data_IF_247730190833
#
_entry.id   IF_247730190833
#
_cell.length_a   1.000
_cell.length_b   1.000
_cell.length_c   1.000
_cell.angle_alpha   90.00
_cell.angle_beta   90.00
_cell.angle_gamma   90.00
#
_symmetry.space_group_name_H-M   'P 1'
#
loop_
_entity.id
_entity.type
_entity.pdbx_description
1 polymer ?
#
# COMPACT_ATOMS: atom_id res chain seq x y z
N UNK A 1 1.43 19.11 -1.08
CA UNK A 1 0.33 19.03 -0.73
C UNK A 1 0.44 18.68 0.99
N UNK A 2 -0.72 19.84 1.38
CA UNK A 2 -1.09 19.27 3.19
C UNK A 2 -2.36 18.53 3.58
N UNK A 3 -2.44 18.05 4.30
CA UNK A 3 -3.52 17.58 5.13
C UNK A 3 -3.51 17.99 6.55
N UNK A 4 -5.01 17.79 7.38
CA UNK A 4 -5.14 18.01 8.38
C UNK A 4 -5.60 16.79 9.46
N UNK A 5 -5.14 17.10 10.46
CA UNK A 5 -5.58 15.95 11.74
C UNK A 5 -6.76 16.41 11.57
N UNK A 6 -7.84 15.27 12.02
CA UNK A 6 -8.92 15.60 12.58
C UNK A 6 -9.49 15.85 13.86
N UNK A 7 -10.96 16.32 14.41
CA UNK A 7 -11.17 16.48 15.66
C UNK A 7 -10.42 15.02 16.68
N UNK A 8 -10.66 13.93 16.02
CA UNK A 8 -10.51 12.68 16.71
C UNK A 8 -8.46 12.13 16.51
N UNK A 9 -7.93 13.04 16.04
CA UNK A 9 -6.61 12.97 16.11
C UNK A 9 -6.17 11.77 14.77
N UNK A 10 -6.73 11.44 13.87
CA UNK A 10 -6.42 10.57 13.03
C UNK A 10 -6.23 12.03 11.38
N UNK A 11 -4.81 11.32 11.24
CA UNK A 11 -4.03 12.00 9.59
C UNK A 11 -5.38 11.70 8.77
N UNK A 12 -5.91 12.92 7.90
CA UNK A 12 -6.91 12.55 6.82
C UNK A 12 -5.99 12.15 5.69
N UNK A 13 -6.15 11.49 4.92
CA UNK A 13 -5.37 11.22 3.86
C UNK A 13 -6.71 11.63 2.65
N UNK A 14 -5.65 13.03 1.48
CA UNK A 14 -6.81 13.10 0.69
C UNK A 14 -7.31 11.85 -0.12
N UNK A 15 -8.12 12.37 -1.13
CA UNK A 15 -8.69 10.83 -2.46
C UNK A 15 -7.25 10.53 -3.25
N UNK A 16 -6.86 11.58 -3.68
CA UNK A 16 -5.57 11.32 -5.02
C UNK A 16 -4.96 10.02 -4.47
N UNK A 17 -4.66 10.66 -3.14
CA UNK A 17 -3.59 9.55 -2.37
C UNK A 17 -3.76 8.28 -1.75
N UNK A 18 -4.93 8.23 -1.52
CA UNK A 18 -5.55 6.99 -1.47
C UNK A 18 -5.94 6.14 -2.22
N UNK A 19 -6.18 6.80 -3.45
CA UNK A 19 -6.51 5.88 -4.64
C UNK A 19 -5.38 5.19 -5.50
N UNK A 20 -4.07 6.32 -5.32
CA UNK A 20 -2.71 6.18 -6.24
C UNK A 20 -2.14 4.89 -5.21
N UNK A 21 -2.18 4.70 -3.80
CA UNK A 21 -1.69 3.79 -2.88
C UNK A 21 -2.17 2.54 -2.58
N UNK A 22 -3.67 2.47 -2.79
CA UNK A 22 -4.79 1.65 -2.41
C UNK A 22 -5.00 1.71 -1.27
N UNK A 23 -4.82 2.51 -0.78
CA UNK A 23 -5.41 2.78 1.06
C UNK A 23 -7.37 2.95 1.37
N UNK A 24 -7.86 2.10 1.63
CA UNK A 24 -9.09 2.13 2.32
C UNK A 24 -8.90 2.00 3.47
N UNK A 25 -10.09 2.21 4.25
CA UNK A 25 -10.41 2.80 5.41
C UNK A 25 -10.38 1.51 6.25
N UNK A 26 -9.51 1.47 7.67
CA UNK A 26 -9.18 -0.03 7.80
C UNK A 26 -7.49 -0.66 7.49
N UNK A 27 -7.07 0.52 6.81
CA UNK A 27 -5.60 -0.14 6.32
C UNK A 27 -4.47 0.35 7.59
N UNK A 28 -3.66 -0.67 7.80
CA UNK A 28 -2.63 -0.51 8.59
C UNK A 28 -1.37 -0.25 7.83
N UNK A 29 -0.76 0.82 8.88
CA UNK A 29 0.09 1.85 8.70
C UNK A 29 1.35 1.15 9.53
N UNK A 30 2.66 1.23 9.38
CA UNK A 30 4.05 1.75 10.09
C UNK A 30 4.04 2.47 9.82
N UNK A 31 4.47 3.29 11.19
CA UNK A 31 4.89 4.54 11.26
C UNK A 31 6.19 4.98 11.92
N UNK A 32 6.95 5.11 11.18
CA UNK A 32 8.25 5.84 12.21
C UNK A 32 8.68 7.28 11.77
N UNK A 33 9.59 7.33 12.81
CA UNK A 33 10.39 9.07 13.22
C UNK A 33 10.47 8.73 11.33
N UNK A 34 11.32 10.08 10.39
CA UNK A 34 12.35 10.42 9.55
C UNK A 34 12.46 11.78 9.56
N UNK A 35 13.56 12.42 10.38
CA UNK A 35 13.96 13.59 10.78
C UNK A 35 13.48 14.08 11.36
N UNK A 36 12.30 15.62 10.97
CA UNK A 36 11.99 15.80 11.85
C UNK A 36 10.15 15.87 11.28
N UNK A 37 9.94 14.54 10.53
CA UNK A 37 8.60 14.53 10.17
C UNK A 37 8.09 12.79 10.46
N UNK A 38 6.93 13.01 9.86
CA UNK A 38 6.43 11.43 10.42
C UNK A 38 6.28 10.57 8.94
N UNK A 39 7.09 9.23 8.75
CA UNK A 39 6.90 8.93 7.97
C UNK A 39 5.76 7.28 7.85
N UNK A 40 4.85 7.10 7.22
CA UNK A 40 4.03 6.44 7.14
C UNK A 40 3.97 5.34 5.72
N UNK A 41 4.08 4.01 6.40
CA UNK A 41 3.81 3.36 5.32
C UNK A 41 2.85 2.04 5.07
N UNK A 42 2.38 1.79 4.24
CA UNK A 42 1.42 0.66 4.50
C UNK A 42 1.87 -0.57 4.85
N UNK A 43 1.65 -1.00 6.16
CA UNK A 43 1.69 -2.02 6.48
C UNK A 43 1.28 -3.48 5.74
N UNK A 44 2.34 -4.78 5.65
CA UNK A 44 1.71 -5.53 4.93
C UNK A 44 2.02 -5.67 3.55
N UNK A 45 2.90 -4.99 3.07
CA UNK A 45 3.76 -4.88 2.11
C UNK A 45 4.55 -5.70 2.04
N UNK A 46 3.80 -7.42 2.69
CA UNK A 46 4.47 -8.71 2.53
C UNK A 46 5.31 -9.24 1.39
N UNK A 47 4.69 -8.43 0.38
CA UNK A 47 5.10 -8.49 -0.99
C UNK A 47 7.03 -7.87 -1.31
N UNK A 48 8.05 -9.02 -0.88
CA UNK A 48 9.25 -8.59 -1.11
C UNK A 48 9.37 -10.00 -2.60
N UNK A 49 10.67 -9.15 -3.37
CA UNK A 49 11.49 -10.08 -4.35
C UNK A 49 11.95 -10.85 -3.60
N UNK A 50 12.10 -11.76 -3.71
CA UNK A 50 13.23 -12.76 -3.56
C UNK A 50 13.93 -13.45 -5.10
N UNK A 51 15.30 -13.90 -4.62
CA UNK A 51 15.98 -14.73 -5.69
C UNK A 51 15.79 -15.86 -5.81
N UNK A 52 14.54 -16.71 -6.65
CA UNK A 52 14.43 -18.54 -6.72
C UNK A 52 14.88 -18.64 -7.87
N UNK A 53 16.20 -19.33 -7.95
CA UNK A 53 16.56 -20.02 -9.25
C UNK A 53 17.18 -18.98 -9.76
N UNK A 54 17.44 -17.83 -9.88
CA UNK A 54 18.07 -16.51 -10.55
C UNK A 54 16.82 -16.19 -11.52
N UNK A 55 15.90 -15.85 -10.82
CA UNK A 55 14.49 -15.19 -11.45
C UNK A 55 13.99 -14.93 -9.68
N UNK A 56 13.44 -13.51 -10.02
CA UNK A 56 13.11 -12.46 -9.18
C UNK A 56 11.49 -13.03 -8.56
N UNK A 57 11.38 -13.58 -7.63
CA UNK A 57 9.97 -13.80 -7.53
C UNK A 57 9.64 -13.38 -6.32
N UNK A 58 8.08 -12.51 -6.48
CA UNK A 58 7.52 -11.77 -5.66
C UNK A 58 6.38 -12.69 -4.39
N UNK A 59 7.20 -12.95 -3.08
CA UNK A 59 6.48 -13.59 -2.50
C UNK A 59 6.00 -12.56 -1.31
N UNK A 60 4.77 -12.87 -0.71
CA UNK A 60 4.03 -12.02 0.37
C UNK A 60 2.93 -13.13 0.76
N UNK A 61 2.53 -12.82 2.26
CA UNK A 61 1.34 -13.15 2.73
C UNK A 61 0.19 -12.79 2.45
N UNK A 62 -0.19 -11.95 1.30
CA UNK A 62 -1.36 -11.67 0.73
C UNK A 62 -2.01 -12.72 -0.24
N UNK A 63 -3.32 -13.21 0.50
CA UNK A 63 -3.84 -14.21 -0.46
C UNK A 63 -4.32 -13.32 -1.71
N UNK A 64 -4.01 -13.73 -3.15
CA UNK A 64 -3.99 -13.24 -3.97
C UNK A 64 -4.98 -14.43 -5.19
N UNK A 65 -6.41 -13.94 -5.64
CA UNK A 65 -7.06 -15.07 -6.09
C UNK A 65 -7.41 -14.69 -7.38
N UNK A 66 -8.51 -15.50 -8.21
CA UNK A 66 -8.43 -15.10 -9.56
C UNK A 66 -9.24 -13.80 -9.74
N UNK A 67 -9.99 -12.95 -9.16
CA UNK A 67 -10.19 -11.78 -9.33
C UNK A 67 -9.53 -10.87 -9.39
N UNK A 68 -8.70 -10.97 -8.47
CA UNK A 68 -7.65 -9.74 -8.19
C UNK A 68 -6.25 -10.27 -9.56
N UNK A 69 -6.16 -11.47 -10.16
CA UNK A 69 -5.39 -11.78 -11.74
C UNK A 69 -6.29 -11.02 -12.56
N UNK A 70 -7.58 -11.33 -12.69
CA UNK A 70 -8.67 -10.67 -13.89
C UNK A 70 -8.60 -9.73 -13.61
N UNK A 71 -8.85 -8.76 -12.61
CA UNK A 71 -8.46 -7.21 -12.69
C UNK A 71 -7.50 -6.59 -13.23
N UNK A 72 -5.91 -7.25 -12.51
CA UNK A 72 -5.12 -6.55 -12.95
C UNK A 72 -4.61 -6.69 -14.60
N UNK A 73 -5.30 -7.49 -15.30
CA UNK A 73 -5.16 -8.42 -16.76
C UNK A 73 -5.77 -7.10 -17.61
N UNK A 74 -7.35 -7.11 -16.89
CA UNK A 74 -8.03 -6.01 -17.64
C UNK A 74 -7.49 -4.68 -17.54
N UNK A 75 -7.33 -4.34 -16.63
CA UNK A 75 -6.09 -2.25 -16.51
C UNK A 75 -5.42 -2.72 -16.95
N UNK A 76 -4.51 -3.65 -17.23
CA UNK A 76 -3.28 -3.20 -18.24
C UNK A 76 -3.71 -3.54 -20.16
N UNK A 77 -5.09 -3.36 -20.34
CA UNK A 77 -5.20 -3.67 -21.55
C UNK A 77 -6.33 -2.55 -22.05
N UNK A 78 -5.95 -1.46 -21.23
CA UNK A 78 -6.49 0.22 -21.73
C UNK A 78 -5.05 0.91 -22.12
#
# INVERSE_FOLDING_TARGET
>A
MRTSIDSVGRIVVPKPLREALGLQAGSVMDISRYGAGLQLVPAGRTARLVDEAGALVATGDTTIDDDDVFGLIDAGRR
#
